data_IF_044808021642
#
_entry.id   IF_044808021642
#
_cell.length_a   1.000
_cell.length_b   1.000
_cell.length_c   1.000
_cell.angle_alpha   90.00
_cell.angle_beta   90.00
_cell.angle_gamma   90.00
#
_symmetry.space_group_name_H-M   'P 1'
#
loop_
_entity.id
_entity.type
_entity.pdbx_description
1 polymer ?
#
# COMPACT_ATOMS: atom_id res chain seq x y z
N UNK A 1 -15.72 12.84 1.62
CA UNK A 1 -14.68 12.88 1.70
C UNK A 1 -14.19 11.33 1.25
N UNK A 2 -13.65 11.09 -0.11
CA UNK A 2 -13.00 9.80 -0.66
C UNK A 2 -12.55 9.32 -0.02
N UNK A 3 -11.59 9.95 0.74
CA UNK A 3 -10.20 9.46 1.68
C UNK A 3 -10.65 8.67 3.05
N UNK A 4 -11.88 9.72 3.92
CA UNK A 4 -12.49 8.90 4.49
C UNK A 4 -13.79 7.89 4.43
N UNK A 5 -13.93 7.52 3.56
CA UNK A 5 -14.76 6.57 3.36
C UNK A 5 -14.43 5.60 3.01
N UNK A 6 -13.43 5.61 1.93
CA UNK A 6 -12.30 4.67 1.62
C UNK A 6 -11.43 3.53 2.22
N UNK A 7 -10.83 4.96 3.12
CA UNK A 7 -9.15 4.63 4.12
C UNK A 7 -9.43 4.66 5.45
N UNK A 8 -10.65 5.66 5.93
CA UNK A 8 -10.73 6.00 7.35
C UNK A 8 -9.93 7.54 7.51
N UNK A 9 -9.33 7.91 6.19
CA UNK A 9 -8.56 9.19 6.41
C UNK A 9 -9.30 10.28 6.73
N UNK A 10 -9.11 11.10 7.91
CA UNK A 10 -9.95 12.13 8.06
C UNK A 10 -9.00 13.37 7.05
N UNK A 11 -9.64 13.40 6.31
CA UNK A 11 -9.11 14.50 4.67
C UNK A 11 -10.21 15.25 4.19
N UNK A 12 -10.69 16.20 3.93
CA UNK A 12 -11.48 16.45 3.20
C UNK A 12 -11.27 16.53 1.65
N UNK A 13 -12.32 16.28 0.32
CA UNK A 13 -11.87 16.16 -0.66
C UNK A 13 -10.82 17.10 -1.75
N UNK A 14 -11.08 17.99 -1.07
CA UNK A 14 -10.37 19.86 -1.25
C UNK A 14 -8.81 19.27 -0.88
N UNK A 15 -8.63 18.97 0.39
CA UNK A 15 -7.43 18.68 0.78
C UNK A 15 -6.62 17.33 0.18
N UNK A 16 -7.55 16.88 -0.32
CA UNK A 16 -6.80 15.50 -1.18
C UNK A 16 -6.07 15.49 -2.76
N UNK A 17 -4.87 15.14 -2.40
CA UNK A 17 -3.78 15.25 -3.23
C UNK A 17 -3.71 13.92 -3.44
N UNK A 18 -4.19 13.44 -4.74
CA UNK A 18 -4.17 12.39 -5.44
C UNK A 18 -2.59 11.42 -5.80
N UNK A 19 -1.78 12.74 -6.16
CA UNK A 19 -0.72 12.50 -7.02
C UNK A 19 0.33 12.31 -6.03
N UNK A 20 0.77 12.66 -4.96
CA UNK A 20 1.52 12.63 -4.07
C UNK A 20 1.42 12.19 -2.90
N UNK A 21 0.63 13.14 -1.70
CA UNK A 21 0.35 12.09 -0.04
C UNK A 21 -0.63 10.67 -0.20
N UNK A 22 -1.52 11.32 -0.98
CA UNK A 22 -2.54 10.28 -1.33
C UNK A 22 -3.01 9.51 -2.52
N UNK A 23 -1.91 9.30 -2.66
CA UNK A 23 -1.84 8.53 -4.46
C UNK A 23 -1.65 6.89 -3.42
N UNK A 24 -2.62 6.24 -4.31
CA UNK A 24 -2.75 4.69 -4.37
C UNK A 24 -1.51 3.71 -4.69
N UNK A 25 -1.80 2.73 -4.37
CA UNK A 25 -0.47 2.26 -4.89
C UNK A 25 -1.04 0.63 -5.01
N UNK A 26 -0.84 -0.39 -5.93
CA UNK A 26 -1.61 -1.69 -6.15
C UNK A 26 -1.16 -2.72 -5.19
N UNK A 27 -1.86 -3.94 -4.67
CA UNK A 27 -1.35 -4.61 -3.89
C UNK A 27 0.20 -5.26 -4.20
N UNK A 28 0.49 -5.15 -5.44
CA UNK A 28 1.90 -5.87 -6.03
C UNK A 28 2.76 -5.07 -5.72
N UNK A 29 2.76 -3.87 -6.18
CA UNK A 29 3.74 -2.65 -5.74
C UNK A 29 4.05 -2.62 -4.37
N UNK A 30 3.04 -2.76 -3.15
CA UNK A 30 3.36 -2.95 -1.90
C UNK A 30 3.85 -3.65 -1.42
N UNK A 31 3.74 -4.92 -1.87
CA UNK A 31 4.97 -6.03 -1.58
C UNK A 31 5.69 -5.82 -2.19
N UNK A 32 6.34 -5.78 -3.46
CA UNK A 32 7.79 -5.61 -3.93
C UNK A 32 8.06 -4.70 -3.32
N UNK A 33 7.75 -3.49 -2.88
CA UNK A 33 8.40 -2.02 -2.81
C UNK A 33 8.60 -1.58 -1.45
N UNK A 34 7.53 -2.06 -0.48
CA UNK A 34 7.33 -2.63 1.03
C UNK A 34 8.38 -3.52 1.67
N UNK A 35 8.33 -4.83 0.64
CA UNK A 35 8.12 -6.39 1.07
C UNK A 35 7.59 -6.63 2.20
N UNK A 36 5.93 -6.37 2.00
CA UNK A 36 5.15 -6.70 2.78
C UNK A 36 4.78 -8.20 2.40
N UNK A 37 4.15 -8.57 3.12
CA UNK A 37 3.19 -10.12 2.87
C UNK A 37 1.60 -10.19 2.75
N UNK A 38 0.93 -10.50 2.33
CA UNK A 38 -0.40 -10.57 2.37
C UNK A 38 -0.94 -10.78 3.83
N UNK A 39 -0.31 -11.55 4.72
CA UNK A 39 -0.51 -11.25 6.28
C UNK A 39 -0.84 -10.15 6.37
N UNK A 40 0.35 -9.46 6.48
CA UNK A 40 0.76 -7.55 6.52
C UNK A 40 -0.22 -6.84 6.07
N UNK A 41 -0.93 -7.04 5.10
CA UNK A 41 -1.72 -6.12 4.43
C UNK A 41 -3.29 -6.77 4.76
N UNK A 42 -3.43 -7.76 5.43
CA UNK A 42 -5.23 -8.03 5.36
C UNK A 42 -5.39 -8.60 6.54
N UNK A 43 -4.00 -9.37 7.20
CA UNK A 43 -4.58 -10.32 8.39
C UNK A 43 -4.21 -8.94 9.71
N UNK A 44 -2.81 -8.29 9.62
CA UNK A 44 -2.15 -7.46 10.58
C UNK A 44 -3.12 -6.63 10.98
N UNK A 45 -3.75 -6.32 12.53
CA UNK A 45 -4.63 -5.31 13.18
C UNK A 45 -3.84 -4.03 13.10
N UNK A 46 -4.53 -2.85 12.51
CA UNK A 46 -5.90 -3.00 12.04
C UNK A 46 -5.31 -3.11 10.54
N UNK A 47 -6.49 -4.24 9.90
CA UNK A 47 -6.35 -4.49 8.83
C UNK A 47 -6.84 -3.40 7.65
N UNK A 48 -5.37 -3.26 6.51
CA UNK A 48 -5.61 -2.13 5.84
C UNK A 48 -6.73 -2.30 5.03
N UNK A 49 -7.02 -1.01 4.17
CA UNK A 49 -8.40 -0.67 3.66
C UNK A 49 -8.14 -0.56 2.26
N UNK A 50 -9.00 -1.17 1.58
CA UNK A 50 -8.65 -1.29 -0.58
C UNK A 50 -9.61 -1.06 -1.29
N UNK A 51 -9.37 -0.02 -2.04
CA UNK A 51 -10.04 -0.22 -3.32
C UNK A 51 -10.33 -1.41 -4.44
N UNK A 52 -11.46 -2.03 -5.00
CA UNK A 52 -11.27 -2.82 -5.58
C UNK A 52 -11.13 -2.16 -7.17
N UNK A 53 -10.92 -2.34 -8.28
CA UNK A 53 -10.58 -2.24 -9.42
C UNK A 53 -10.47 -3.12 -10.45
N UNK A 54 -11.43 -3.10 -11.48
CA UNK A 54 -10.98 -3.90 -12.87
C UNK A 54 -9.46 -3.81 -12.97
N UNK A 55 -9.08 -4.96 -13.84
CA UNK A 55 -7.33 -4.96 -14.17
C UNK A 55 -7.41 -4.24 -15.26
N UNK A 56 -6.83 -3.10 -15.44
CA UNK A 56 -6.60 -2.43 -16.78
C UNK A 56 -6.04 -3.32 -18.27
N UNK A 57 -5.32 -4.16 -17.65
CA UNK A 57 -4.76 -5.13 -19.07
C UNK A 57 -5.75 -5.63 -19.68
N UNK A 58 -6.64 -6.36 -18.87
CA UNK A 58 -7.41 -7.29 -19.13
C UNK A 58 -8.43 -7.55 -17.79
N UNK A 59 -9.89 -7.22 -18.70
CA UNK A 59 -10.80 -6.91 -17.48
C UNK A 59 -11.82 -8.91 -17.11
N UNK A 60 -10.62 -9.72 -17.70
CA UNK A 60 -11.43 -11.10 -17.38
C UNK A 60 -10.46 -11.41 -16.26
N UNK A 61 -9.17 -10.73 -15.80
CA UNK A 61 -8.38 -11.03 -14.77
C UNK A 61 -8.94 -10.25 -13.70
N UNK A 62 -8.35 -10.77 -12.34
CA UNK A 62 -8.68 -11.09 -11.07
C UNK A 62 -8.37 -9.37 -11.05
N UNK A 63 -9.41 -9.21 -10.32
CA UNK A 63 -9.58 -7.44 -9.95
C UNK A 63 -8.35 -6.88 -9.41
N UNK A 64 -7.85 -5.86 -9.60
CA UNK A 64 -6.93 -4.82 -9.10
C UNK A 64 -7.25 -4.68 -7.38
N UNK A 65 -6.29 -4.75 -6.28
CA UNK A 65 -6.46 -3.59 -4.97
C UNK A 65 -5.84 -2.76 -5.27
N UNK A 66 -6.30 -2.18 -4.40
CA UNK A 66 -5.59 -0.43 -4.44
C UNK A 66 -5.36 0.17 -3.11
N UNK A 67 -4.09 0.03 -2.58
CA UNK A 67 -3.94 0.69 -0.98
C UNK A 67 -3.78 1.99 -1.26
N UNK A 68 -4.04 2.63 -0.02
CA UNK A 68 -2.85 4.40 -0.09
C UNK A 68 -1.41 4.04 0.75
N UNK A 69 -1.05 4.76 -0.16
CA UNK A 69 0.28 4.61 -0.07
C UNK A 69 1.18 5.03 1.00
N UNK A 70 0.25 6.18 1.86
CA UNK A 70 0.66 6.58 2.97
C UNK A 70 0.19 5.41 4.37
N UNK A 71 -0.86 4.69 3.94
CA UNK A 71 -1.23 3.61 4.94
C UNK A 71 0.20 1.80 4.71
N UNK A 72 0.06 2.17 3.47
CA UNK A 72 1.53 1.01 3.42
C UNK A 72 2.71 2.02 3.84
N UNK A 73 3.04 2.87 3.62
CA UNK A 73 4.28 3.03 4.31
C UNK A 73 4.84 2.75 5.86
N UNK A 74 3.64 3.24 6.60
CA UNK A 74 2.78 3.09 8.44
C UNK A 74 3.02 1.71 8.20
N UNK A 75 2.60 0.80 7.65
CA UNK A 75 2.45 -0.77 7.82
C UNK A 75 3.98 -1.23 7.71
N UNK A 76 4.80 -0.74 6.90
CA UNK A 76 6.23 -0.81 6.57
C UNK A 76 7.08 -0.66 7.05
N UNK A 77 6.91 0.60 8.09
CA UNK A 77 7.57 1.04 9.15
C UNK A 77 7.25 0.37 10.28
N UNK A 78 5.50 -0.33 10.58
CA UNK A 78 5.51 -1.59 11.77
C UNK A 78 6.08 -3.31 11.78
N UNK A 79 6.29 -3.16 10.44
CA UNK A 79 6.71 -4.20 10.00
C UNK A 79 8.30 -4.63 10.27
N UNK A 80 9.10 -3.65 9.83
CA UNK A 80 10.46 -3.48 9.96
C UNK A 80 11.39 -2.64 10.71
N UNK A 81 10.54 -1.86 11.96
CA UNK A 81 10.71 -1.46 12.90
C UNK A 81 11.40 0.36 12.13
N UNK A 82 11.89 0.52 11.35
CA UNK A 82 12.56 1.39 10.76
C UNK A 82 12.53 1.88 9.06
N UNK A 83 12.52 2.53 8.68
CA UNK A 83 12.88 2.95 7.08
C UNK A 83 14.25 2.27 6.69
N UNK A 84 15.47 2.41 7.37
CA UNK A 84 16.26 2.27 6.84
C UNK A 84 16.76 0.30 6.87
N UNK A 85 15.59 0.18 8.16
CA UNK A 85 16.11 -1.81 8.15
C UNK A 85 15.22 -2.26 6.85
N UNK A 86 14.12 -1.23 6.19
CA UNK A 86 13.85 -1.70 4.89
C UNK A 86 14.67 -1.54 3.88
N UNK A 87 15.21 -0.67 3.62
CA UNK A 87 16.36 -0.31 2.93
C UNK A 87 17.41 -1.47 2.45
N UNK A 88 17.89 -2.01 3.79
CA UNK A 88 18.80 -2.72 3.76
C UNK A 88 18.30 -4.13 3.31
N UNK A 89 16.97 -4.31 3.95
CA UNK A 89 16.42 -5.43 3.21
C UNK A 89 16.58 -5.38 2.04
N UNK A 90 16.05 -4.26 1.37
CA UNK A 90 15.88 -4.65 -0.37
C UNK A 90 17.15 -4.72 -0.62
N UNK A 91 18.11 -3.86 -0.29
CA UNK A 91 19.57 -3.76 -0.87
C UNK A 91 19.86 -5.42 -0.64
N UNK A 92 20.13 -6.45 0.38
CA UNK A 92 20.04 -7.58 0.76
C UNK A 92 19.13 -8.74 -0.07
N UNK A 93 18.23 -8.17 -0.44
CA UNK A 93 17.43 -8.96 -1.80
C UNK A 93 17.51 -8.75 -3.10
N UNK A 94 18.12 -7.58 -3.53
CA UNK A 94 18.85 -7.11 -4.94
C UNK A 94 19.83 -7.61 -5.15
N UNK A 95 20.83 -8.23 -4.16
CA UNK A 95 22.17 -8.84 -3.92
C UNK A 95 22.10 -10.25 -4.28
N UNK A 96 21.33 -10.67 -3.85
CA UNK A 96 20.76 -12.30 -3.98
C UNK A 96 20.07 -12.45 -5.12
N UNK A 97 20.02 -11.39 -5.96
CA UNK A 97 19.09 -12.06 -7.59
C UNK A 97 19.64 -11.93 -8.80
#
# INVERSE_FOLDING_TARGET
>A
SYLMNHFDLPTCDSCRDADDKHKLITKTEAKQEYLLKDCDLEKREPALRFIVKKNPRHSQWGDMKLYLKLQVVKRALEVWGSQDALEDAKEVRQENR
#
